data_IF_185333742098
#
_entry.id   IF_185333742098
#
_cell.length_a   1.000
_cell.length_b   1.000
_cell.length_c   1.000
_cell.angle_alpha   90.00
_cell.angle_beta   90.00
_cell.angle_gamma   90.00
#
_symmetry.space_group_name_H-M   'P 1'
#
loop_
_entity.id
_entity.type
_entity.pdbx_description
1 polymer ?
#
# COMPACT_ATOMS: atom_id res chain seq x y z
N UNK A 1 -31.31 -17.78 -15.37
CA UNK A 1 -31.26 -16.35 -14.65
C UNK A 1 -30.52 -15.21 -15.79
N UNK A 2 -29.71 -15.50 -16.06
CA UNK A 2 -29.05 -15.11 -17.19
C UNK A 2 -29.56 -14.51 -18.19
N UNK A 3 -30.28 -15.30 -19.19
CA UNK A 3 -30.75 -14.96 -20.41
C UNK A 3 -32.45 -14.22 -19.35
N UNK A 4 -32.98 -14.08 -18.90
CA UNK A 4 -34.05 -13.03 -18.32
C UNK A 4 -33.04 -11.91 -18.07
N UNK A 5 -32.28 -11.79 -17.21
CA UNK A 5 -31.47 -10.61 -17.23
C UNK A 5 -30.62 -9.87 -18.85
N UNK A 6 -30.18 -10.76 -19.51
CA UNK A 6 -30.12 -10.26 -20.59
C UNK A 6 -31.46 -9.55 -21.72
N UNK A 7 -32.09 -10.34 -21.36
CA UNK A 7 -33.33 -9.78 -21.88
C UNK A 7 -34.05 -8.32 -21.18
N UNK A 8 -33.68 -8.41 -19.99
CA UNK A 8 -34.30 -6.95 -19.13
C UNK A 8 -33.08 -5.54 -19.87
N UNK A 9 -32.23 -6.24 -19.67
CA UNK A 9 -31.04 -4.89 -20.35
C UNK A 9 -31.80 -4.07 -21.75
N UNK A 10 -32.11 -5.59 -22.53
CA UNK A 10 -32.18 -5.13 -23.90
C UNK A 10 -33.70 -4.37 -24.17
N UNK A 11 -34.68 -4.79 -23.28
CA UNK A 11 -35.56 -4.02 -23.13
C UNK A 11 -35.42 -2.56 -22.28
N UNK A 12 -34.31 -2.30 -21.71
CA UNK A 12 -33.95 -0.94 -21.12
C UNK A 12 -33.10 -0.19 -22.54
N UNK A 13 -32.13 -0.82 -23.05
CA UNK A 13 -31.41 -0.29 -24.15
C UNK A 13 -32.31 0.30 -25.43
N UNK A 14 -33.01 -0.97 -25.99
CA UNK A 14 -34.17 -0.23 -26.87
C UNK A 14 -35.07 1.13 -26.40
N UNK A 15 -35.34 0.84 -25.09
CA UNK A 15 -36.40 1.88 -24.43
C UNK A 15 -35.33 3.36 -24.99
N UNK A 16 -34.39 3.28 -24.04
CA UNK A 16 -33.34 4.51 -23.86
C UNK A 16 -32.89 4.77 -25.06
N UNK A 17 -32.93 3.92 -27.11
CA UNK A 17 -32.22 3.81 -27.64
C UNK A 17 -34.02 5.03 -28.27
N UNK A 18 -34.92 4.17 -27.97
CA UNK A 18 -36.17 4.88 -28.73
C UNK A 18 -36.64 6.25 -27.78
N UNK A 19 -36.28 6.71 -26.68
CA UNK A 19 -36.07 7.82 -26.31
C UNK A 19 -35.56 9.06 -26.54
N UNK A 20 -33.90 8.67 -26.77
CA UNK A 20 -33.05 9.29 -27.34
C UNK A 20 -33.24 9.62 -28.89
N UNK A 21 -33.79 8.99 -29.56
CA UNK A 21 -33.98 8.95 -30.99
C UNK A 21 -35.00 10.09 -31.21
N UNK A 22 -35.95 10.06 -30.00
CA UNK A 22 -37.00 10.93 -30.49
C UNK A 22 -36.40 12.40 -29.83
N UNK A 23 -35.68 12.80 -28.72
CA UNK A 23 -35.06 14.07 -28.37
C UNK A 23 -34.54 14.36 -29.61
N UNK A 24 -33.83 13.60 -30.09
CA UNK A 24 -32.93 14.13 -31.32
C UNK A 24 -33.20 14.72 -32.56
N UNK A 25 -34.52 13.61 -32.90
CA UNK A 25 -35.55 14.29 -34.15
C UNK A 25 -36.03 15.80 -33.38
N UNK A 26 -36.46 16.13 -32.73
CA UNK A 26 -37.26 16.61 -32.05
C UNK A 26 -35.74 18.22 -32.04
N UNK A 27 -34.40 17.86 -31.47
CA UNK A 27 -33.44 18.94 -31.49
C UNK A 27 -33.38 19.90 -33.13
N UNK A 28 -33.95 19.41 -34.05
CA UNK A 28 -33.83 19.97 -35.38
C UNK A 28 -34.81 20.99 -35.55
N UNK A 29 -35.71 21.25 -34.63
CA UNK A 29 -37.43 21.57 -35.34
C UNK A 29 -37.58 22.74 -33.61
N UNK A 30 -36.72 22.78 -33.05
CA UNK A 30 -36.73 23.96 -31.86
C UNK A 30 -37.49 25.02 -31.53
N UNK A 31 -37.95 24.65 -29.63
CA UNK A 31 -38.66 25.63 -28.90
C UNK A 31 -39.93 25.84 -28.74
N UNK A 32 -40.43 25.32 -28.08
CA UNK A 32 -41.61 25.26 -27.04
C UNK A 32 -42.75 25.54 -27.83
N UNK A 33 -43.62 24.16 -27.98
CA UNK A 33 -45.12 23.72 -27.92
C UNK A 33 -45.19 22.53 -26.77
N UNK A 34 -45.96 22.45 -26.01
CA UNK A 34 -46.43 21.26 -25.66
C UNK A 34 -45.60 20.14 -24.58
N UNK A 35 -44.77 20.81 -23.70
CA UNK A 35 -44.10 19.58 -22.73
C UNK A 35 -45.76 19.23 -21.92
N UNK A 36 -46.61 19.21 -22.50
CA UNK A 36 -47.58 18.41 -21.62
C UNK A 36 -48.82 17.49 -22.12
N UNK A 37 -48.59 16.93 -23.40
CA UNK A 37 -49.21 15.49 -23.89
C UNK A 37 -48.69 14.56 -24.13
N UNK A 38 -48.66 13.09 -24.25
CA UNK A 38 -48.22 11.67 -24.36
C UNK A 38 -46.80 11.44 -24.65
N UNK A 39 -45.98 11.67 -23.56
CA UNK A 39 -44.74 11.14 -23.23
C UNK A 39 -45.35 9.44 -22.60
N UNK A 40 -45.85 9.69 -21.67
CA UNK A 40 -46.88 8.25 -20.79
C UNK A 40 -46.93 7.23 -22.02
N UNK A 41 -48.17 8.05 -22.70
CA UNK A 41 -48.72 7.10 -23.86
C UNK A 41 -47.79 6.47 -24.60
N UNK A 42 -47.43 7.04 -25.58
CA UNK A 42 -46.29 6.28 -26.34
C UNK A 42 -45.10 5.71 -26.20
N UNK A 43 -44.94 5.93 -24.51
CA UNK A 43 -43.94 4.54 -24.04
C UNK A 43 -43.88 3.81 -23.31
N UNK A 44 -45.53 3.64 -22.70
CA UNK A 44 -46.08 2.68 -21.93
C UNK A 44 -46.24 1.75 -22.62
N UNK A 45 -45.98 1.18 -23.78
CA UNK A 45 -45.85 -0.24 -23.85
C UNK A 45 -44.07 -0.57 -23.61
N UNK A 46 -43.24 0.24 -23.97
CA UNK A 46 -42.29 -0.34 -23.55
C UNK A 46 -41.89 0.15 -21.68
N UNK A 47 -42.24 0.89 -21.11
CA UNK A 47 -42.20 0.59 -19.31
C UNK A 47 -43.02 -0.39 -19.20
N UNK A 48 -44.09 -1.23 -19.70
CA UNK A 48 -44.94 -3.02 -19.40
C UNK A 48 -44.14 -3.06 -19.91
N UNK A 49 -43.22 -3.88 -20.83
CA UNK A 49 -42.25 -4.78 -21.22
C UNK A 49 -41.15 -4.95 -20.07
N UNK A 50 -40.37 -3.79 -19.74
CA UNK A 50 -39.72 -3.58 -18.57
C UNK A 50 -40.17 -3.85 -17.24
N UNK A 51 -41.08 -3.90 -16.66
CA UNK A 51 -41.71 -4.12 -15.92
C UNK A 51 -42.31 -5.37 -15.68
N UNK A 52 -42.29 -5.77 -16.96
CA UNK A 52 -43.05 -7.68 -16.88
C UNK A 52 -41.97 -8.27 -17.05
N UNK A 53 -40.86 -7.91 -17.44
CA UNK A 53 -39.36 -8.56 -17.57
C UNK A 53 -38.62 -8.53 -15.71
N UNK A 54 -39.26 -6.98 -15.08
CA UNK A 54 -38.29 -7.36 -13.86
C UNK A 54 -39.09 -8.33 -13.16
N UNK A 55 -40.45 -8.25 -13.02
CA UNK A 55 -41.25 -8.97 -12.48
C UNK A 55 -40.90 -10.69 -12.48
N UNK A 56 -40.43 -10.87 -13.89
CA UNK A 56 -40.31 -12.27 -14.48
C UNK A 56 -38.64 -12.71 -13.69
N UNK A 57 -37.75 -11.66 -13.44
CA UNK A 57 -36.40 -11.83 -12.57
C UNK A 57 -37.06 -11.74 -11.25
N UNK A 58 -37.86 -11.34 -10.41
CA UNK A 58 -38.34 -11.57 -9.09
C UNK A 58 -38.79 -12.41 -9.22
N UNK A 59 -39.46 -13.21 -9.97
CA UNK A 59 -40.18 -14.41 -9.73
C UNK A 59 -39.56 -15.42 -9.81
N UNK A 60 -38.01 -15.46 -11.00
CA UNK A 60 -37.06 -16.44 -11.30
C UNK A 60 -36.06 -16.48 -10.05
N UNK A 61 -35.72 -14.96 -9.16
CA UNK A 61 -35.27 -15.22 -8.09
C UNK A 61 -35.71 -15.75 -6.76
N UNK A 62 -37.21 -15.41 -6.33
CA UNK A 62 -37.97 -16.09 -5.58
C UNK A 62 -37.98 -17.87 -5.69
N UNK A 63 -38.17 -18.08 -6.94
CA UNK A 63 -38.02 -19.55 -7.31
C UNK A 63 -36.74 -20.36 -7.34
N UNK A 64 -35.66 -19.44 -7.23
CA UNK A 64 -34.60 -19.83 -7.05
C UNK A 64 -33.94 -19.69 -5.02
N UNK A 65 -34.93 -18.83 -4.72
CA UNK A 65 -34.56 -18.82 -3.79
C UNK A 65 -34.80 -20.11 -2.82
N UNK A 66 -36.32 -20.52 -3.03
CA UNK A 66 -36.78 -21.91 -2.70
C UNK A 66 -36.23 -23.02 -2.96
N UNK A 67 -35.42 -23.09 -3.77
CA UNK A 67 -34.49 -24.38 -4.32
C UNK A 67 -33.07 -23.94 -3.69
N UNK A 68 -32.43 -22.73 -3.36
CA UNK A 68 -31.34 -22.73 -2.73
C UNK A 68 -31.11 -22.75 -0.69
N UNK A 69 -32.59 -22.91 -0.25
CA UNK A 69 -32.89 -23.14 0.96
C UNK A 69 -32.35 -24.63 1.27
N UNK A 70 -32.14 -25.70 0.30
CA UNK A 70 -32.07 -26.83 0.15
C UNK A 70 -30.22 -27.02 0.39
N UNK A 71 -29.78 -26.56 -0.48
CA UNK A 71 -28.38 -26.71 -1.25
C UNK A 71 -27.32 -25.94 0.08
N UNK A 72 -27.97 -24.85 0.46
CA UNK A 72 -26.91 -23.71 1.19
C UNK A 72 -26.67 -24.12 2.62
N UNK A 73 -27.46 -25.46 3.36
CA UNK A 73 -26.81 -25.73 4.85
C UNK A 73 -25.62 -26.45 4.26
N UNK A 74 -25.03 -27.01 3.26
CA UNK A 74 -23.63 -28.13 3.48
C UNK A 74 -22.67 -26.82 2.76
N UNK A 75 -23.13 -25.66 2.12
CA UNK A 75 -21.70 -24.64 1.23
C UNK A 75 -21.50 -23.80 2.48
N UNK A 76 -22.58 -23.34 3.18
CA UNK A 76 -22.43 -22.62 3.84
C UNK A 76 -21.51 -22.66 5.34
N UNK A 77 -21.19 -24.07 5.54
CA UNK A 77 -19.84 -24.29 6.22
C UNK A 77 -18.60 -24.61 5.48
N UNK A 78 -18.34 -23.54 4.36
CA UNK A 78 -17.29 -23.50 3.53
C UNK A 78 -16.68 -22.34 2.76
N UNK A 79 -17.47 -21.80 3.03
CA UNK A 79 -17.10 -19.99 2.74
C UNK A 79 -17.09 -19.01 3.96
N UNK A 80 -15.90 -18.63 4.62
CA UNK A 80 -16.29 -18.17 5.67
C UNK A 80 -15.27 -16.73 5.36
N UNK A 81 -16.86 -15.88 5.79
CA UNK A 81 -17.00 -14.40 5.91
C UNK A 81 -15.58 -13.54 5.40
N UNK A 82 -15.91 -12.95 4.03
CA UNK A 82 -15.63 -11.67 3.99
C UNK A 82 -16.64 -10.64 4.36
N UNK A 83 -15.74 -9.64 5.79
CA UNK A 83 -16.76 -9.18 6.67
C UNK A 83 -15.93 -7.31 5.47
N UNK A 84 -16.95 -6.73 5.62
CA UNK A 84 -16.47 -5.70 4.87
C UNK A 84 -15.74 -5.00 6.38
N UNK A 85 -15.06 -4.17 6.11
CA UNK A 85 -14.04 -3.19 7.06
C UNK A 85 -13.69 -1.65 6.86
N UNK A 86 -13.20 -0.98 7.73
CA UNK A 86 -13.31 0.09 7.19
C UNK A 86 -11.98 0.58 7.55
N UNK A 87 -11.11 1.64 7.16
CA UNK A 87 -9.52 1.88 7.34
C UNK A 87 -9.46 2.46 9.03
N UNK A 88 -10.69 3.17 9.18
CA UNK A 88 -10.95 4.19 10.42
C UNK A 88 -11.45 3.01 11.82
N UNK A 89 -11.78 1.99 11.68
CA UNK A 89 -12.22 0.91 12.47
C UNK A 89 -10.56 0.01 12.94
N UNK A 90 -9.56 -0.27 11.96
CA UNK A 90 -8.21 -0.67 11.78
C UNK A 90 -7.58 0.07 12.39
N UNK A 91 -7.44 1.61 11.87
CA UNK A 91 -6.75 2.35 12.79
C UNK A 91 -6.83 2.54 13.93
N UNK A 92 -8.28 2.66 14.96
CA UNK A 92 -8.57 2.65 15.94
C UNK A 92 -7.99 1.64 17.12
N UNK A 93 -8.13 0.00 16.19
CA UNK A 93 -7.45 -1.06 16.77
C UNK A 93 -6.51 -1.32 17.17
N UNK A 94 -5.64 -0.54 16.29
CA UNK A 94 -3.90 -0.50 15.95
C UNK A 94 -3.19 0.89 16.91
N UNK A 95 -3.90 1.28 17.24
CA UNK A 95 -3.70 2.62 17.83
C UNK A 95 -2.30 3.03 18.54
N UNK A 96 -2.53 1.62 19.55
CA UNK A 96 -1.73 1.55 20.70
C UNK A 96 -0.14 1.01 20.16
N UNK A 97 -0.20 0.84 18.85
CA UNK A 97 1.31 0.17 18.15
C UNK A 97 2.43 2.01 18.08
N UNK A 98 1.41 2.63 18.09
CA UNK A 98 2.35 4.48 17.95
C UNK A 98 2.79 4.56 19.33
N UNK A 99 2.63 3.86 20.39
CA UNK A 99 3.63 4.22 21.95
C UNK A 99 4.96 3.39 21.29
N UNK A 100 4.87 2.60 20.65
CA UNK A 100 6.46 2.02 20.43
C UNK A 100 7.17 2.42 19.22
N UNK A 101 6.97 3.49 18.75
CA UNK A 101 7.99 4.50 17.78
C UNK A 101 7.55 5.59 17.71
N UNK A 102 8.52 6.34 17.00
CA UNK A 102 7.94 8.06 16.88
C UNK A 102 8.12 8.26 15.13
N UNK A 103 6.83 9.05 15.37
CA UNK A 103 6.37 9.57 14.17
C UNK A 103 7.66 10.30 13.16
N UNK A 104 8.38 11.05 13.72
CA UNK A 104 9.17 11.78 13.26
C UNK A 104 10.49 10.53 12.19
N UNK A 105 10.56 9.36 12.82
CA UNK A 105 11.39 8.38 12.29
C UNK A 105 10.96 7.65 10.84
N UNK A 106 9.62 8.13 10.80
CA UNK A 106 8.55 7.56 9.89
C UNK A 106 9.44 8.45 8.48
N UNK A 107 9.29 10.00 8.69
CA UNK A 107 9.67 10.60 7.32
C UNK A 107 10.35 11.51 7.75
N UNK A 108 11.36 11.80 7.73
CA UNK A 108 12.76 12.87 7.80
C UNK A 108 12.16 14.30 7.29
N UNK A 109 11.69 15.47 8.30
CA UNK A 109 12.08 16.71 7.91
C UNK A 109 13.13 17.20 7.19
N UNK A 110 13.27 16.68 5.31
CA UNK A 110 14.47 17.27 4.52
C UNK A 110 14.29 18.54 4.65
N UNK A 111 14.44 19.72 5.63
CA UNK A 111 15.02 21.62 5.37
C UNK A 111 16.03 21.33 4.36
N UNK A 112 15.09 21.80 3.17
CA UNK A 112 16.06 22.86 2.23
C UNK A 112 17.30 22.03 1.70
N UNK A 113 17.62 20.71 2.35
CA UNK A 113 19.07 20.07 1.81
C UNK A 113 19.14 20.54 0.11
N UNK A 114 20.07 21.07 -0.11
CA UNK A 114 21.02 20.84 -1.64
C UNK A 114 20.49 19.19 -2.65
N UNK A 115 19.97 19.47 -3.23
CA UNK A 115 19.74 17.88 -3.98
C UNK A 115 21.24 17.31 -3.55
N UNK A 116 21.68 16.46 -3.58
CA UNK A 116 22.92 15.36 -3.29
C UNK A 116 23.21 15.04 -4.64
N UNK A 117 24.41 15.36 -5.30
CA UNK A 117 24.45 15.16 -6.27
C UNK A 117 24.90 13.25 -6.54
N UNK A 118 24.00 13.14 -7.24
CA UNK A 118 24.10 11.25 -7.18
C UNK A 118 24.79 10.97 -8.66
N UNK A 119 25.90 9.98 -8.55
CA UNK A 119 26.58 9.59 -10.15
C UNK A 119 25.91 8.68 -10.97
N UNK A 120 25.68 8.88 -12.13
CA UNK A 120 24.69 8.47 -13.36
C UNK A 120 24.88 6.53 -12.56
N UNK A 121 25.73 6.36 -11.93
CA UNK A 121 25.40 4.99 -12.29
C UNK A 121 24.68 4.28 -11.05
N UNK A 122 23.90 5.29 -10.07
CA UNK A 122 23.67 4.98 -8.69
C UNK A 122 22.01 5.16 -9.49
N UNK A 123 21.96 6.43 -9.75
CA UNK A 123 20.45 6.98 -10.75
C UNK A 123 19.96 5.75 -11.34
N UNK A 124 20.90 5.28 -12.25
CA UNK A 124 20.95 4.16 -13.50
C UNK A 124 20.03 2.92 -12.64
N UNK A 125 20.95 2.50 -11.72
CA UNK A 125 20.69 1.04 -10.54
C UNK A 125 19.21 1.13 -9.82
N UNK A 126 19.18 2.20 -9.66
CA UNK A 126 18.10 2.92 -8.31
C UNK A 126 16.73 2.81 -9.39
N UNK A 127 16.34 3.31 -11.06
CA UNK A 127 15.88 3.33 -11.72
C UNK A 127 15.07 2.33 -12.08
N UNK A 128 16.37 1.25 -12.47
CA UNK A 128 16.28 -0.20 -13.00
C UNK A 128 15.54 -0.83 -12.00
N UNK A 129 16.03 -1.07 -10.90
CA UNK A 129 15.06 -2.07 -9.77
C UNK A 129 13.91 -0.83 -9.32
N UNK A 130 13.26 0.30 -9.46
CA UNK A 130 12.16 0.92 -9.55
C UNK A 130 11.52 0.19 -10.46
N UNK A 131 11.55 0.06 -11.66
CA UNK A 131 11.31 -0.34 -12.66
C UNK A 131 11.25 -2.09 -13.30
N UNK A 132 11.82 -3.01 -12.77
CA UNK A 132 11.93 -4.36 -12.83
C UNK A 132 11.16 -5.12 -11.67
N UNK A 133 10.90 -6.18 -12.52
CA UNK A 133 9.81 -7.34 -11.38
C UNK A 133 11.01 -7.73 -10.67
N UNK A 134 12.04 -8.26 -10.99
CA UNK A 134 12.49 -9.64 -10.60
C UNK A 134 13.62 -9.17 -9.96
N UNK A 135 13.54 -8.01 -8.71
CA UNK A 135 14.49 -7.36 -8.10
C UNK A 135 13.70 -7.12 -6.97
N UNK A 136 13.06 -7.74 -5.66
CA UNK A 136 12.23 -7.14 -4.69
C UNK A 136 13.03 -6.41 -3.72
N UNK A 137 14.29 -6.06 -3.68
CA UNK A 137 15.09 -5.61 -2.61
C UNK A 137 16.84 -5.00 -3.56
N UNK A 138 16.49 -3.95 -2.96
CA UNK A 138 18.31 -3.39 -3.26
C UNK A 138 18.34 -2.64 -1.53
N UNK A 139 19.71 -2.96 -1.73
CA UNK A 139 20.58 -2.38 -0.84
C UNK A 139 22.01 -1.63 -1.43
N UNK A 140 21.87 -0.08 -0.74
CA UNK A 140 23.04 1.40 -0.85
C UNK A 140 23.79 0.86 0.40
N UNK A 141 25.07 0.70 0.04
CA UNK A 141 26.02 0.92 1.01
C UNK A 141 26.53 1.99 1.02
N UNK A 142 27.48 2.88 1.76
CA UNK A 142 27.95 4.11 1.95
C UNK A 142 29.20 3.74 3.06
N UNK A 143 30.34 4.60 2.87
CA UNK A 143 31.35 4.57 3.64
C UNK A 143 30.37 5.33 5.74
N UNK A 144 31.54 4.68 6.28
CA UNK A 144 31.35 5.11 7.57
C UNK A 144 31.64 6.27 7.64
N UNK A 145 30.09 7.29 7.81
CA UNK A 145 30.44 8.61 8.25
C UNK A 145 30.67 8.41 9.96
N UNK A 146 31.84 8.80 10.24
CA UNK A 146 32.18 9.45 11.48
C UNK A 146 31.77 10.71 12.00
N UNK A 147 30.59 11.87 12.10
CA UNK A 147 30.79 12.88 12.48
C UNK A 147 29.54 12.75 12.93
N UNK A 148 29.38 13.75 14.04
CA UNK A 148 28.33 14.28 14.74
C UNK A 148 27.81 15.75 13.74
N UNK A 149 28.34 16.36 13.29
CA UNK A 149 28.27 17.36 12.71
C UNK A 149 27.90 17.06 10.97
N UNK A 150 28.42 16.56 10.25
CA UNK A 150 27.66 16.01 9.01
C UNK A 150 26.46 15.37 8.65
N UNK A 151 25.21 15.67 8.17
CA UNK A 151 24.25 14.58 7.90
C UNK A 151 24.81 13.38 7.15
N UNK A 152 24.64 12.54 7.19
CA UNK A 152 24.93 10.80 6.72
C UNK A 152 23.84 11.29 5.13
N UNK A 153 25.37 10.88 4.23
CA UNK A 153 24.60 11.09 2.71
C UNK A 153 23.27 10.28 2.23
N UNK A 154 23.83 8.80 2.85
CA UNK A 154 22.59 7.86 3.04
C UNK A 154 21.57 8.17 3.10
N UNK A 155 21.04 8.64 4.28
CA UNK A 155 19.84 9.28 4.69
C UNK A 155 19.34 10.25 4.32
N UNK A 156 20.03 11.17 3.45
CA UNK A 156 19.76 11.96 2.91
C UNK A 156 19.06 11.44 1.92
N UNK A 157 19.80 10.72 0.98
CA UNK A 157 19.52 10.07 -0.59
C UNK A 157 18.00 9.45 0.17
N UNK A 158 17.78 8.34 0.82
CA UNK A 158 16.97 7.86 1.43
C UNK A 158 15.87 9.09 1.94
N UNK A 159 15.87 10.04 2.54
CA UNK A 159 15.25 11.22 2.54
C UNK A 159 14.24 11.67 0.94
N UNK A 160 15.38 12.11 -0.18
CA UNK A 160 14.93 12.12 -1.34
C UNK A 160 14.16 11.52 -2.40
N UNK A 161 14.47 9.69 -2.31
CA UNK A 161 13.46 9.23 -2.83
C UNK A 161 12.45 8.91 -1.98
N UNK A 162 12.22 8.93 -0.79
CA UNK A 162 10.96 9.14 0.07
C UNK A 162 10.04 10.22 -0.95
N UNK A 163 10.93 11.23 -0.48
CA UNK A 163 10.29 12.29 -1.07
C UNK A 163 9.81 12.83 -2.51
N UNK A 164 10.64 12.24 -3.67
CA UNK A 164 10.72 11.86 -4.89
C UNK A 164 9.45 10.71 -5.11
N UNK A 165 9.33 9.94 -4.47
CA UNK A 165 8.29 9.04 -4.58
C UNK A 165 6.98 9.25 -4.47
N UNK A 166 6.77 9.76 -3.58
CA UNK A 166 5.48 10.60 -2.93
C UNK A 166 4.66 11.81 -3.38
N UNK A 167 5.64 12.86 -4.21
CA UNK A 167 5.64 13.45 -5.10
C UNK A 167 4.80 13.13 -6.53
N UNK A 168 5.49 11.84 -7.08
CA UNK A 168 4.87 11.33 -7.63
C UNK A 168 3.28 10.25 -7.66
N UNK A 169 3.43 10.44 -6.83
CA UNK A 169 2.12 9.77 -6.24
C UNK A 169 2.17 8.41 -6.05
N UNK A 170 3.13 7.82 -5.80
CA UNK A 170 3.50 6.31 -5.83
C UNK A 170 3.39 6.20 -4.06
N UNK A 171 2.88 4.97 -3.61
CA UNK A 171 2.66 4.54 -2.04
C UNK A 171 4.49 4.38 -1.76
N UNK A 172 4.52 5.01 -0.80
CA UNK A 172 5.38 4.95 0.41
C UNK A 172 5.55 4.92 1.54
N UNK A 173 6.08 3.68 1.78
CA UNK A 173 6.47 3.41 3.67
C UNK A 173 8.04 4.07 3.90
N UNK A 174 8.51 4.39 4.86
CA UNK A 174 9.63 4.36 5.52
C UNK A 174 10.10 4.74 6.85
N UNK A 175 10.99 4.07 7.28
CA UNK A 175 11.73 4.47 8.19
C UNK A 175 13.34 4.54 8.70
N UNK A 176 13.26 5.38 9.48
CA UNK A 176 14.70 5.56 9.66
C UNK A 176 15.23 5.31 11.15
N UNK A 177 15.96 4.17 11.11
CA UNK A 177 16.25 3.11 12.31
C UNK A 177 17.26 4.22 13.31
N UNK A 178 16.81 3.76 14.39
CA UNK A 178 17.60 4.76 15.49
C UNK A 178 17.85 3.25 16.72
N UNK A 179 18.77 3.76 17.64
CA UNK A 179 19.20 2.97 18.90
C UNK A 179 18.60 4.33 19.65
N UNK A 180 17.50 4.23 20.52
CA UNK A 180 17.54 4.92 21.61
C UNK A 180 18.40 4.77 22.82
N UNK A 181 19.09 5.86 22.89
CA UNK A 181 20.41 6.19 24.26
C UNK A 181 18.97 5.58 25.09
N UNK A 182 18.04 6.04 25.74
CA UNK A 182 17.38 5.97 26.88
C UNK A 182 16.91 4.61 27.55
N UNK A 183 16.67 3.51 26.35
CA UNK A 183 17.03 2.47 27.04
C UNK A 183 17.96 1.76 27.51
N UNK A 184 17.52 0.34 27.77
CA UNK A 184 18.71 -0.05 28.45
C UNK A 184 19.25 -1.03 27.56
N UNK A 185 20.84 -0.82 27.16
CA UNK A 185 21.81 -1.58 26.29
C UNK A 185 21.32 -3.19 25.67
N UNK A 186 20.97 -3.92 26.67
CA UNK A 186 20.27 -5.09 26.42
C UNK A 186 19.18 -5.27 25.36
N UNK A 187 18.14 -3.99 25.60
CA UNK A 187 16.88 -3.73 24.71
C UNK A 187 16.97 -3.27 23.92
N UNK A 188 17.85 -2.42 23.32
CA UNK A 188 17.37 -1.03 22.16
C UNK A 188 17.44 -1.40 21.09
N UNK A 189 18.32 -3.21 20.23
CA UNK A 189 17.91 -3.78 19.27
C UNK A 189 16.45 -4.23 19.09
N UNK A 190 16.28 -4.52 20.39
CA UNK A 190 15.17 -5.27 20.11
C UNK A 190 14.02 -4.39 20.00
N UNK A 191 13.48 -3.43 20.79
CA UNK A 191 12.99 -1.98 20.47
C UNK A 191 12.60 -1.75 19.27
N UNK A 192 14.12 -1.07 18.86
CA UNK A 192 14.54 -0.50 17.75
C UNK A 192 13.73 -0.90 16.50
N UNK A 193 13.67 -3.08 16.41
CA UNK A 193 13.11 -3.79 15.50
C UNK A 193 11.24 -4.00 15.63
N UNK A 194 11.33 -3.95 16.91
CA UNK A 194 10.29 -3.90 17.06
C UNK A 194 9.03 -2.18 16.55
N UNK A 195 9.82 -1.22 16.78
CA UNK A 195 9.53 0.33 16.50
C UNK A 195 9.50 0.16 15.00
N UNK A 196 10.26 0.02 14.33
CA UNK A 196 10.34 -0.66 12.89
C UNK A 196 9.49 -1.51 12.11
N UNK A 197 9.28 -2.44 12.79
CA UNK A 197 7.71 -2.86 11.81
C UNK A 197 6.53 -2.73 12.49
N UNK A 198 5.93 -2.00 13.58
CA UNK A 198 5.14 -1.42 13.85
C UNK A 198 4.63 -0.55 13.45
N UNK A 199 5.87 0.70 12.79
CA UNK A 199 5.77 1.64 11.72
C UNK A 199 5.31 1.37 10.85
N UNK A 200 5.58 0.18 10.15
CA UNK A 200 5.44 -0.23 9.10
C UNK A 200 3.97 -0.74 8.70
N UNK A 201 3.47 -1.14 9.24
CA UNK A 201 2.00 -1.60 10.18
C UNK A 201 1.16 -0.84 9.96
N UNK A 202 1.51 0.53 10.92
CA UNK A 202 0.48 1.80 10.79
C UNK A 202 0.77 2.27 9.53
N UNK A 203 1.73 2.66 8.99
CA UNK A 203 2.07 3.08 7.80
C UNK A 203 1.17 2.46 6.67
N UNK A 204 1.07 1.14 6.29
CA UNK A 204 0.22 0.61 5.60
C UNK A 204 -1.35 0.93 5.82
N UNK A 205 -1.88 0.90 6.84
CA UNK A 205 -2.97 1.31 7.40
C UNK A 205 -3.51 2.58 6.74
N UNK A 206 -2.28 3.51 7.13
CA UNK A 206 -2.69 4.85 6.70
C UNK A 206 -2.81 4.95 4.86
N UNK A 207 -2.65 4.05 4.21
CA UNK A 207 -2.48 3.55 3.10
C UNK A 207 -4.11 3.23 2.12
N UNK A 208 -4.56 2.16 3.05
CA UNK A 208 -5.95 1.65 3.23
C UNK A 208 -7.30 2.63 2.51
N UNK A 209 -8.17 2.03 1.93
CA UNK A 209 -9.16 2.48 1.36
C UNK A 209 -9.99 2.85 1.85
N UNK A 210 -11.11 3.96 2.43
CA UNK A 210 -11.82 3.92 3.37
C UNK A 210 -12.83 2.82 3.77
N UNK A 211 -13.33 1.98 3.12
CA UNK A 211 -13.73 0.87 3.29
C UNK A 211 -13.45 -0.65 2.27
N UNK A 212 -13.37 -1.49 2.48
CA UNK A 212 -12.96 -2.85 1.77
C UNK A 212 -13.35 -4.02 2.33
N UNK A 213 -13.41 -4.82 1.26
CA UNK A 213 -13.54 -6.35 1.81
C UNK A 213 -12.33 -7.12 2.16
N UNK A 214 -11.76 -7.37 3.40
CA UNK A 214 -11.09 -8.22 3.81
C UNK A 214 -11.24 -10.13 4.32
N UNK A 215 -10.62 -10.72 3.46
CA UNK A 215 -11.26 -11.80 4.10
C UNK A 215 -9.74 -12.26 5.30
N UNK A 216 -8.96 -11.35 5.85
CA UNK A 216 -8.05 -11.44 6.74
C UNK A 216 -8.90 -11.06 7.99
N UNK A 217 -8.52 -11.16 9.09
CA UNK A 217 -8.36 -10.58 10.47
C UNK A 217 -8.14 -9.96 10.57
N UNK A 218 -8.94 -8.10 10.87
CA UNK A 218 -8.28 -7.05 11.29
C UNK A 218 -8.55 -6.62 12.36
N UNK A 219 -9.61 -8.13 13.35
CA UNK A 219 -10.09 -7.51 15.06
C UNK A 219 -9.04 -6.98 15.82
N UNK A 220 -10.03 -5.87 16.40
CA UNK A 220 -9.01 -5.35 17.68
C UNK A 220 -8.19 -6.96 18.55
N UNK A 221 -8.96 -7.88 18.65
CA UNK A 221 -8.27 -9.21 19.49
C UNK A 221 -7.05 -9.47 18.37
N UNK A 222 -6.51 -9.16 17.27
CA UNK A 222 -5.57 -9.88 17.00
C UNK A 222 -4.50 -8.55 16.92
N UNK A 223 -4.73 -7.39 16.95
CA UNK A 223 -3.43 -6.18 17.53
C UNK A 223 -3.44 -5.77 18.50
N UNK A 224 -4.41 -6.53 19.30
CA UNK A 224 -3.96 -6.72 20.77
C UNK A 224 -2.48 -7.68 21.41
N UNK A 225 -2.54 -8.68 20.54
CA UNK A 225 -1.32 -9.55 20.39
C UNK A 225 -0.16 -8.79 20.19
N UNK A 226 0.20 -7.74 19.42
CA UNK A 226 0.90 -6.86 19.31
C UNK A 226 1.31 -5.88 20.20
N UNK A 227 1.97 -6.29 21.61
CA UNK A 227 2.11 -6.09 22.78
C UNK A 227 4.02 -5.18 22.94
N UNK A 228 4.40 -5.22 21.90
CA UNK A 228 5.58 -4.65 22.02
C UNK A 228 6.85 -5.67 21.90
N UNK A 229 7.07 -6.64 22.69
CA UNK A 229 7.96 -7.90 22.30
C UNK A 229 8.75 -8.09 21.12
N UNK A 230 9.47 -8.79 21.12
CA UNK A 230 10.52 -9.15 20.32
C UNK A 230 9.39 -10.33 19.40
N UNK A 231 8.68 -11.42 20.24
CA UNK A 231 8.08 -12.73 20.32
C UNK A 231 6.66 -12.01 19.36
N UNK A 232 6.32 -10.53 19.70
CA UNK A 232 5.00 -10.29 18.54
C UNK A 232 5.53 -9.80 17.09
N UNK A 233 7.04 -9.63 17.03
CA UNK A 233 7.51 -9.30 15.55
C UNK A 233 6.71 -10.45 14.73
N UNK A 234 6.67 -11.26 14.73
CA UNK A 234 6.02 -12.40 13.59
C UNK A 234 4.75 -12.05 13.67
N UNK A 235 3.70 -12.02 14.47
CA UNK A 235 2.86 -11.44 14.70
C UNK A 235 2.58 -10.47 13.57
N UNK A 236 3.40 -9.46 13.97
CA UNK A 236 2.96 -8.17 13.14
C UNK A 236 3.32 -7.96 11.96
N UNK A 237 4.07 -9.17 11.51
CA UNK A 237 4.66 -9.29 9.64
C UNK A 237 3.51 -9.87 9.00
N UNK A 238 2.43 -10.92 9.91
CA UNK A 238 1.64 -11.55 9.13
C UNK A 238 0.64 -10.32 8.80
N UNK A 239 0.34 -9.60 10.23
CA UNK A 239 -0.57 -8.14 9.79
C UNK A 239 -0.13 -7.68 8.97
N UNK A 240 1.19 -7.22 8.74
CA UNK A 240 2.00 -6.40 7.82
C UNK A 240 1.39 -6.71 6.13
N UNK A 241 1.70 -8.11 5.92
CA UNK A 241 1.46 -8.90 4.63
C UNK A 241 -0.23 -9.01 4.94
N UNK A 242 -0.78 -9.50 5.48
CA UNK A 242 -2.55 -9.44 5.25
C UNK A 242 -2.92 -7.94 4.89
N UNK A 243 -2.16 -6.52 5.28
CA UNK A 243 -2.50 -5.37 4.95
C UNK A 243 -2.16 -5.36 3.44
N UNK A 244 -0.83 -5.72 3.00
CA UNK A 244 -0.47 -5.33 2.01
C UNK A 244 -1.24 -5.82 0.77
N UNK A 245 -2.19 -6.92 1.08
CA UNK A 245 -2.90 -7.70 -0.27
C UNK A 245 -4.26 -6.71 -0.24
N UNK A 246 -4.75 -5.94 0.86
CA UNK A 246 -5.60 -5.26 0.75
C UNK A 246 -5.63 -3.75 0.15
N UNK A 247 -4.06 -3.36 0.49
CA UNK A 247 -3.66 -1.91 0.00
C UNK A 247 -3.79 -1.78 -1.71
N UNK A 248 -4.54 -1.11 -1.93
CA UNK A 248 -4.92 -0.89 -3.55
C UNK A 248 -3.74 -0.90 -5.10
N UNK A 249 -2.25 -0.39 -4.05
CA UNK A 249 -1.48 0.24 -4.85
C UNK A 249 -0.68 -1.10 -5.20
N UNK A 250 -0.63 -1.01 -6.87
CA UNK A 250 0.41 -2.15 -7.66
C UNK A 250 1.85 -2.65 -7.05
N UNK A 251 1.94 -1.54 -6.44
CA UNK A 251 3.80 -1.31 -5.49
C UNK A 251 3.63 -0.37 -4.54
N UNK A 252 4.12 -0.80 -3.98
CA UNK A 252 4.28 -0.05 -2.37
C UNK A 252 6.08 0.11 -2.21
N UNK A 253 6.50 1.42 -2.15
CA UNK A 253 8.53 1.56 -2.21
C UNK A 253 8.14 1.04 -0.50
N UNK A 254 9.04 0.72 0.03
CA UNK A 254 9.52 0.56 1.64
C UNK A 254 11.29 0.73 1.90
N UNK A 255 11.26 2.25 2.36
CA UNK A 255 12.84 2.64 2.24
C UNK A 255 13.37 2.31 3.74
N UNK A 256 14.00 1.33 4.12
CA UNK A 256 14.74 1.55 5.12
C UNK A 256 15.86 1.61 5.49
N UNK A 257 16.22 3.44 6.26
CA UNK A 257 17.56 3.60 5.94
C UNK A 257 18.29 3.47 7.90
N UNK A 258 19.48 2.70 8.11
CA UNK A 258 20.05 2.69 9.00
C UNK A 258 19.60 1.36 9.59
N UNK A 259 19.58 0.33 9.09
CA UNK A 259 19.16 -1.21 9.12
C UNK A 259 20.58 -1.68 10.11
N UNK A 260 21.81 -1.21 9.90
CA UNK A 260 22.77 -1.53 10.51
C UNK A 260 23.16 -1.06 11.92
N UNK A 261 22.32 -0.02 12.41
CA UNK A 261 22.73 0.14 13.66
C UNK A 261 21.62 -0.73 14.28
N UNK A 262 20.92 -1.97 13.86
CA UNK A 262 20.15 -2.85 15.34
C UNK A 262 21.00 -4.09 14.67
N UNK A 263 22.10 -4.05 14.11
CA UNK A 263 22.57 -5.57 13.74
C UNK A 263 23.66 -6.31 14.65
N UNK A 264 23.10 -7.03 15.46
CA UNK A 264 23.50 -6.91 16.82
C UNK A 264 22.70 -9.24 16.85
N UNK A 265 23.98 -9.55 17.28
CA UNK A 265 24.50 -11.55 17.80
C UNK A 265 22.56 -11.81 17.81
N UNK A 266 22.26 -11.17 19.27
CA UNK A 266 20.95 -11.32 19.67
C UNK A 266 19.58 -11.31 19.01
N UNK A 267 19.33 -10.33 17.52
CA UNK A 267 18.28 -10.34 16.76
C UNK A 267 18.92 -10.44 15.49
N UNK A 268 19.81 -11.40 14.86
CA UNK A 268 20.56 -11.80 14.10
C UNK A 268 18.71 -12.67 13.42
N UNK A 269 18.68 -13.76 13.93
CA UNK A 269 17.86 -14.44 13.77
C UNK A 269 15.86 -13.84 13.50
N UNK A 270 15.66 -13.09 14.18
CA UNK A 270 14.42 -12.36 13.91
C UNK A 270 14.65 -11.26 12.71
N UNK A 271 15.98 -10.55 12.38
CA UNK A 271 16.13 -9.59 11.85
C UNK A 271 15.86 -10.74 10.41
N UNK A 272 16.41 -11.54 10.36
CA UNK A 272 16.57 -12.61 9.04
C UNK A 272 15.12 -12.89 8.30
N UNK A 273 14.54 -13.30 9.69
CA UNK A 273 12.84 -13.60 9.31
C UNK A 273 12.16 -12.23 8.86
N UNK A 274 12.47 -10.93 9.65
CA UNK A 274 11.68 -10.29 8.76
C UNK A 274 12.35 -9.33 7.37
N UNK A 275 13.20 -9.64 6.92
CA UNK A 275 13.86 -9.52 5.67
C UNK A 275 13.03 -10.75 4.83
N UNK A 276 13.36 -11.74 5.37
CA UNK A 276 12.59 -12.95 4.46
C UNK A 276 11.26 -12.43 4.54
N UNK A 277 10.58 -12.41 4.83
CA UNK A 277 8.77 -11.63 5.27
C UNK A 277 9.16 -10.56 4.37
N UNK A 278 9.53 -10.13 4.12
CA UNK A 278 9.84 -8.34 3.51
C UNK A 278 9.74 -9.33 1.83
N UNK A 279 10.46 -9.66 1.45
CA UNK A 279 11.24 -10.21 0.17
C UNK A 279 9.74 -11.55 -0.45
N UNK A 280 8.92 -11.80 0.67
CA UNK A 280 8.00 -12.59 0.22
C UNK A 280 6.63 -11.61 -0.45
N UNK A 281 6.75 -10.33 0.23
CA UNK A 281 5.56 -9.69 -0.35
C UNK A 281 4.65 -9.57 -1.74
N UNK A 282 4.31 -10.79 -1.78
CA UNK A 282 3.46 -10.87 -3.29
C UNK A 282 4.09 -10.07 -4.24
N UNK A 283 5.40 -10.01 -4.52
CA UNK A 283 5.35 -8.68 -6.01
C UNK A 283 5.21 -7.07 -6.02
N UNK A 284 3.68 -7.01 -4.41
CA UNK A 284 3.69 -5.81 -4.51
C UNK A 284 4.96 -5.01 -3.82
N UNK A 285 5.52 -5.50 -2.88
CA UNK A 285 6.46 -4.91 -2.15
C UNK A 285 7.95 -4.60 -3.28
N UNK A 286 8.66 -3.34 -2.45
CA UNK A 286 10.22 -2.73 -3.26
C UNK A 286 10.59 -2.31 -2.26
N UNK A 287 11.74 -3.05 -1.78
CA UNK A 287 12.39 -2.75 -0.70
C UNK A 287 13.38 -1.80 -0.59
N UNK A 288 13.86 -1.26 -0.39
CA UNK A 288 15.15 0.08 -0.25
C UNK A 288 16.14 0.09 0.98
N UNK A 289 17.10 -0.83 1.25
CA UNK A 289 17.91 -0.42 2.50
C UNK A 289 18.99 0.57 1.59
N UNK A 290 18.73 1.47 3.13
CA UNK A 290 20.46 2.06 3.27
C UNK A 290 21.39 2.19 4.66
N UNK A 291 22.66 2.06 4.40
CA UNK A 291 23.54 1.73 5.29
C UNK A 291 25.10 2.19 5.50
N UNK A 292 25.38 2.77 6.42
CA UNK A 292 26.82 3.74 6.07
C UNK A 292 27.75 2.43 7.23
N UNK A 293 28.00 2.29 6.67
CA UNK A 293 29.23 0.74 7.06
C UNK A 293 28.51 -0.36 7.22
N UNK A 294 28.61 -1.61 7.42
CA UNK A 294 28.12 -3.24 7.48
C UNK A 294 27.70 -3.42 7.94
N UNK A 295 26.09 -4.15 7.22
CA UNK A 295 25.15 -4.88 7.88
C UNK A 295 25.74 -6.37 7.62
N UNK A 296 25.82 -7.15 8.78
CA UNK A 296 26.22 -8.89 8.68
C UNK A 296 24.80 -9.77 8.15
N UNK A 297 23.60 -9.03 8.55
CA UNK A 297 22.21 -9.41 8.23
C UNK A 297 22.21 -9.19 7.18
N UNK A 298 22.31 -7.70 6.39
CA UNK A 298 21.83 -7.85 5.05
C UNK A 298 22.94 -8.36 4.02
N UNK A 299 24.45 -8.66 4.60
CA UNK A 299 25.42 -9.48 3.79
C UNK A 299 25.00 -10.70 3.43
N UNK A 300 24.46 -11.55 4.36
CA UNK A 300 24.01 -12.85 4.39
C UNK A 300 22.87 -13.48 3.06
N UNK A 301 22.07 -12.26 3.40
CA UNK A 301 20.53 -11.86 2.71
C UNK A 301 20.39 -11.75 1.36
N UNK A 302 20.72 -10.96 0.91
CA UNK A 302 21.31 -10.05 -0.22
C UNK A 302 22.17 -10.43 -1.29
N UNK A 303 21.93 -10.58 -2.61
CA UNK A 303 22.59 -11.18 -3.27
C UNK A 303 23.49 -9.59 -4.18
N UNK A 304 24.57 -10.15 -4.93
CA UNK A 304 25.53 -9.64 -5.16
C UNK A 304 24.73 -8.20 -6.36
N UNK A 305 23.85 -8.28 -6.71
CA UNK A 305 23.46 -7.67 -8.06
C UNK A 305 22.03 -6.85 -7.02
N UNK A 306 21.57 -7.38 -5.89
CA UNK A 306 20.89 -6.55 -5.42
C UNK A 306 21.83 -5.07 -4.11
N UNK A 307 23.22 -5.64 -4.20
CA UNK A 307 23.48 -4.60 -3.92
C UNK A 307 24.31 -3.52 -4.00
N UNK A 308 24.33 -1.98 -3.68
CA UNK A 308 25.21 -1.40 -4.81
C UNK A 308 25.81 -0.77 -3.55
N UNK A 309 27.70 -0.59 -3.67
CA UNK A 309 28.49 0.38 -2.91
C UNK A 309 29.03 1.38 -2.92
N UNK A 310 28.99 2.49 -2.64
CA UNK A 310 29.03 3.39 -2.89
C UNK A 310 30.51 4.32 -2.15
N UNK A 311 31.09 4.52 -2.69
CA UNK A 311 32.34 4.55 -2.43
C UNK A 311 33.29 5.76 -1.65
N UNK A 312 32.41 6.96 -2.52
CA UNK A 312 32.56 8.49 -2.35
C UNK A 312 31.46 9.27 -2.33
N UNK A 313 31.26 10.00 -1.63
CA UNK A 313 30.19 10.78 -1.88
C UNK A 313 30.75 12.44 -2.65
N UNK A 314 30.51 12.89 -3.69
CA UNK A 314 30.90 13.97 -4.31
C UNK A 314 29.92 15.27 -3.34
N UNK A 315 31.25 15.90 -2.66
CA UNK A 315 30.68 17.20 -2.30
C UNK A 315 30.79 18.70 -3.28
N UNK A 316 29.26 18.98 -3.52
CA UNK A 316 28.88 19.66 -4.45
C UNK A 316 29.66 20.58 -4.14
N UNK A 317 30.98 21.16 -5.14
CA UNK A 317 31.82 22.28 -5.34
C UNK A 317 31.06 23.79 -5.10
N UNK A 318 31.01 23.99 -4.35
CA UNK A 318 30.31 25.72 -4.46
C UNK A 318 31.69 26.68 -4.80
N UNK A 319 31.18 26.68 -6.23
CA UNK A 319 32.99 27.31 -6.69
C UNK A 319 32.25 28.84 -6.28
N UNK A 320 32.88 28.96 -4.94
CA UNK A 320 32.73 30.99 -4.98
C UNK A 320 34.14 31.70 -5.65
N UNK A 321 34.47 31.80 -7.00
CA UNK A 321 35.16 32.55 -7.16
C UNK A 321 35.79 33.62 -6.51
N UNK A 322 36.61 33.71 -6.00
CA UNK A 322 37.07 35.02 -5.26
C UNK A 322 37.13 36.60 -6.18
N UNK A 323 36.15 37.34 -6.37
CA UNK A 323 36.16 38.67 -7.12
C UNK A 323 37.57 39.41 -6.52
N UNK A 324 38.17 39.58 -7.64
CA UNK A 324 39.19 40.72 -8.22
C UNK A 324 38.63 41.90 -7.97
#
# INVERSE_FOLDING_TARGET
>A
MIEAISKFYSHIFLYLESVMDWIMKKRRTRLIASFNENLMDRFENDIKRISSSADTIRNLAQQSSRAEVRYHRKETESAYLTEFTTSDKIALNSRHLEDFFSRDRVRLHANDSSPMPLEPEVISRITDWSRGQDVPMLRIDGPVVDCEEERNPLTILAAQLIGLTARSHLHVISYFCELSRSVKAAEREMRATVALVYSLVRQLIELLPPEFEASADFSEGRFRQLDGTLDSCGKAMRVFRDLLDVVPAATVYCVIDGLQLMDDRRIEQPLRAFLQELRGGNGKLKVLFTTSGRSACLSKELEVDETLVIDTFRKGVATHAPSI
#
